data_IF_430455128719
#
_entry.id   IF_430455128719
#
_cell.length_a   1.000
_cell.length_b   1.000
_cell.length_c   1.000
_cell.angle_alpha   90.00
_cell.angle_beta   90.00
_cell.angle_gamma   90.00
#
_symmetry.space_group_name_H-M   'P 1'
#
loop_
_entity.id
_entity.type
_entity.pdbx_description
1 polymer ?
#
# COMPACT_ATOMS: atom_id res chain seq x y z
N UNK A 1 4.49 -3.31 -4.54
CA UNK A 1 3.49 -3.46 -4.04
C UNK A 1 3.53 -3.79 -2.48
N UNK A 2 2.73 -3.11 -1.71
CA UNK A 2 2.93 -3.34 -0.34
C UNK A 2 1.80 -3.99 0.29
N UNK A 3 1.78 -5.12 0.79
CA UNK A 3 0.82 -6.31 1.26
C UNK A 3 0.83 -6.32 2.46
N UNK A 4 -0.84 -6.27 3.41
CA UNK A 4 -0.57 -6.34 4.77
C UNK A 4 -0.71 -7.44 4.93
N UNK A 5 -0.06 -7.18 6.35
CA UNK A 5 0.55 -8.56 7.11
C UNK A 5 -0.81 -10.00 6.71
N UNK A 6 -1.85 -9.69 7.27
CA UNK A 6 -3.01 -10.41 7.18
C UNK A 6 -2.82 -10.95 5.69
N UNK A 7 -2.69 -10.84 4.90
CA UNK A 7 -2.86 -11.11 2.97
C UNK A 7 -1.78 -11.45 3.15
N UNK A 8 -0.57 -11.80 3.63
CA UNK A 8 0.34 -12.09 3.17
C UNK A 8 0.07 -14.03 4.09
N UNK A 9 0.14 -13.70 5.00
CA UNK A 9 -0.07 -14.81 5.80
C UNK A 9 -1.44 -15.67 5.58
N UNK A 10 -2.26 -15.54 4.52
CA UNK A 10 -3.31 -15.93 4.24
C UNK A 10 -3.47 -16.58 2.67
N UNK A 11 -2.35 -16.37 1.63
CA UNK A 11 -2.01 -16.24 0.32
C UNK A 11 -1.07 -17.95 0.86
N UNK A 12 -1.97 -18.89 -0.23
CA UNK A 12 -1.93 -19.89 -0.36
C UNK A 12 -1.49 -20.22 -2.12
N UNK A 13 -2.05 -19.46 -2.80
CA UNK A 13 -2.30 -19.70 -4.10
C UNK A 13 -1.01 -19.39 -4.52
N UNK A 14 -0.76 -20.40 -5.91
CA UNK A 14 0.42 -19.61 -6.83
C UNK A 14 -0.60 -19.54 -8.15
N UNK A 15 -0.06 -18.19 -8.81
CA UNK A 15 -0.68 -18.03 -10.09
C UNK A 15 0.39 -18.21 -11.21
N UNK A 16 0.16 -18.61 -12.21
CA UNK A 16 0.95 -18.92 -13.38
C UNK A 16 0.09 -18.48 -14.49
N UNK A 17 1.04 -18.17 -15.92
CA UNK A 17 0.55 -17.34 -16.60
C UNK A 17 -0.88 -18.31 -18.02
N UNK A 18 -1.62 -18.00 -18.13
CA UNK A 18 -2.72 -18.15 -18.60
C UNK A 18 -3.98 -18.89 -17.64
N UNK A 19 -3.69 -18.50 -15.85
CA UNK A 19 -4.60 -18.67 -15.47
C UNK A 19 -5.81 -17.54 -15.14
N UNK A 20 -6.83 -17.92 -14.98
CA UNK A 20 -7.89 -16.74 -15.11
C UNK A 20 -8.10 -16.79 -13.67
N UNK A 21 -8.24 -15.60 -13.16
CA UNK A 21 -8.59 -14.81 -11.76
C UNK A 21 -9.81 -14.10 -12.03
N UNK A 22 -10.40 -13.80 -10.64
CA UNK A 22 -11.35 -12.46 -10.23
C UNK A 22 -10.77 -11.63 -9.66
N UNK A 23 -10.76 -10.28 -9.76
CA UNK A 23 -10.38 -9.42 -9.02
C UNK A 23 -11.58 -8.14 -8.76
N UNK A 24 -11.74 -8.11 -7.18
CA UNK A 24 -12.96 -7.08 -6.87
C UNK A 24 -12.73 -5.56 -6.38
N UNK A 25 -13.29 -4.41 -6.74
CA UNK A 25 -12.72 -3.43 -6.62
C UNK A 25 -14.09 -2.61 -5.39
N UNK A 26 -13.88 -2.03 -4.52
CA UNK A 26 -14.71 -1.31 -3.58
C UNK A 26 -16.24 -0.88 -4.51
N UNK A 27 -16.21 0.02 -5.05
CA UNK A 27 -17.04 0.60 -6.03
C UNK A 27 -18.10 -0.32 -6.86
N UNK A 28 -17.33 -1.56 -7.30
CA UNK A 28 -18.15 -2.27 -8.09
C UNK A 28 -18.90 -3.74 -7.65
N UNK A 29 -19.66 -3.74 -7.86
CA UNK A 29 -20.52 -5.10 -7.01
C UNK A 29 -20.03 -6.35 -7.80
N UNK A 30 -19.50 -6.43 -8.88
CA UNK A 30 -19.37 -7.48 -9.58
C UNK A 30 -18.11 -7.42 -9.59
N UNK A 31 -17.20 -8.83 -9.35
CA UNK A 31 -15.53 -9.25 -9.56
C UNK A 31 -15.18 -8.96 -11.33
N UNK A 32 -14.08 -7.97 -11.74
CA UNK A 32 -13.75 -8.39 -12.95
C UNK A 32 -13.08 -9.39 -13.15
N UNK A 33 -13.11 -10.04 -14.03
CA UNK A 33 -12.16 -11.05 -14.37
C UNK A 33 -11.28 -10.89 -15.41
N UNK A 34 -9.99 -11.44 -15.23
CA UNK A 34 -9.02 -11.33 -16.19
C UNK A 34 -8.17 -12.86 -16.40
N UNK A 35 -6.82 -12.70 -17.13
CA UNK A 35 -6.44 -14.04 -17.09
C UNK A 35 -4.86 -13.35 -17.20
N UNK A 36 -3.82 -14.26 -16.60
CA UNK A 36 -2.51 -13.92 -16.33
C UNK A 36 -1.73 -14.33 -17.83
N UNK A 37 -0.90 -13.01 -18.26
CA UNK A 37 -0.06 -12.81 -19.40
C UNK A 37 1.44 -13.21 -19.07
N UNK A 38 1.53 -12.65 -18.01
CA UNK A 38 3.10 -12.74 -17.40
C UNK A 38 3.58 -12.71 -15.94
N UNK A 39 4.68 -12.50 -15.44
CA UNK A 39 4.71 -12.91 -13.63
C UNK A 39 6.33 -12.03 -14.20
N UNK A 40 6.43 -11.47 -13.33
CA UNK A 40 7.91 -10.14 -13.62
C UNK A 40 7.83 -9.59 -12.36
N UNK A 41 9.06 -9.18 -11.56
CA UNK A 41 9.41 -8.45 -10.92
C UNK A 41 8.57 -6.81 -11.04
N UNK A 42 7.56 -6.27 -9.91
CA UNK A 42 7.22 -5.13 -10.42
C UNK A 42 7.86 -3.73 -11.04
N UNK A 43 9.48 -3.63 -10.40
CA UNK A 43 10.35 -2.47 -11.00
C UNK A 43 11.48 -3.35 -11.28
N UNK A 44 11.83 -3.98 -12.57
CA UNK A 44 12.82 -4.64 -12.60
C UNK A 44 13.75 -4.05 -12.60
N UNK A 45 13.94 -2.50 -13.03
CA UNK A 45 15.48 -2.01 -13.11
C UNK A 45 15.57 -1.39 -11.64
N UNK A 46 14.69 -0.80 -11.01
CA UNK A 46 15.23 -0.57 -9.79
C UNK A 46 15.21 -1.44 -8.46
N UNK A 47 14.45 -2.55 -8.71
CA UNK A 47 14.51 -3.70 -7.95
C UNK A 47 14.20 -5.10 -8.50
N UNK A 48 15.67 -5.27 -9.43
CA UNK A 48 15.94 -6.66 -10.23
C UNK A 48 15.99 -7.92 -9.19
N UNK A 49 15.74 -7.84 -8.05
CA UNK A 49 15.71 -8.58 -7.24
C UNK A 49 14.65 -8.64 -6.03
N UNK A 50 13.59 -8.25 -6.19
CA UNK A 50 12.81 -7.54 -5.10
C UNK A 50 11.47 -8.86 -5.43
N UNK A 51 11.43 -10.05 -4.07
CA UNK A 51 10.92 -11.05 -3.99
C UNK A 51 9.30 -10.80 -4.28
N UNK A 52 8.57 -9.23 -4.39
CA UNK A 52 7.54 -9.14 -4.91
C UNK A 52 7.32 -9.06 -6.57
N UNK A 53 6.74 -9.87 -6.89
CA UNK A 53 6.27 -10.33 -8.41
C UNK A 53 4.98 -9.56 -8.53
N UNK A 54 5.24 -8.99 -9.52
CA UNK A 54 3.81 -8.81 -10.44
C UNK A 54 3.38 -9.43 -11.07
N UNK A 55 1.84 -9.68 -11.68
CA UNK A 55 1.23 -10.20 -12.46
C UNK A 55 0.53 -9.26 -13.67
N UNK A 56 1.71 -9.57 -14.82
CA UNK A 56 0.84 -8.74 -16.31
C UNK A 56 -0.92 -9.52 -16.79
N UNK A 57 -1.65 -8.57 -16.45
CA UNK A 57 -2.94 -9.55 -16.80
C UNK A 57 -3.76 -8.48 -18.04
N UNK A 58 -4.30 -9.57 -18.46
CA UNK A 58 -5.69 -9.30 -19.33
C UNK A 58 -6.92 -8.86 -18.80
N UNK A 59 -7.30 -8.15 -18.56
CA UNK A 59 -8.99 -8.14 -18.14
C UNK A 59 -10.05 -8.77 -19.16
N UNK A 60 -10.62 -9.39 -19.01
CA UNK A 60 -11.88 -10.19 -20.01
C UNK A 60 -13.28 -9.02 -20.19
N UNK A 61 -12.58 -8.23 -20.98
CA UNK A 61 -13.71 -7.12 -21.31
C UNK A 61 -15.16 -7.29 -21.66
N UNK A 62 -16.31 -6.89 -21.04
CA UNK A 62 -17.53 -6.45 -21.69
C UNK A 62 -17.73 -5.41 -21.73
N UNK A 63 -17.25 -4.07 -21.34
CA UNK A 63 -17.08 -2.48 -21.31
C UNK A 63 -15.91 -1.62 -21.95
N UNK A 64 -15.47 -2.49 -23.10
CA UNK A 64 -14.24 -1.51 -23.94
C UNK A 64 -15.05 -0.67 -24.84
N UNK A 65 -14.99 0.64 -24.54
CA UNK A 65 -15.26 1.92 -25.42
C UNK A 65 -13.90 1.92 -26.18
N UNK A 66 -13.90 1.28 -27.59
CA UNK A 66 -13.12 1.77 -28.36
C UNK A 66 -12.42 2.72 -28.24
N UNK A 67 -10.86 2.42 -27.99
CA UNK A 67 -9.79 3.55 -28.05
C UNK A 67 -9.03 4.00 -26.80
N UNK A 68 -9.13 3.03 -25.81
CA UNK A 68 -8.58 3.08 -24.93
C UNK A 68 -7.48 2.10 -25.12
N UNK A 69 -6.12 2.99 -24.95
CA UNK A 69 -4.82 2.65 -24.81
C UNK A 69 -4.06 1.87 -23.62
N UNK A 70 -4.87 1.68 -22.13
CA UNK A 70 -4.47 1.35 -21.29
C UNK A 70 -4.41 -0.44 -21.52
N UNK A 71 -4.75 -0.68 -22.44
CA UNK A 71 -4.82 -2.44 -22.87
C UNK A 71 -3.52 -3.16 -22.92
N UNK A 72 -2.50 -2.52 -22.80
CA UNK A 72 -1.21 -3.07 -23.03
C UNK A 72 -0.79 -3.41 -21.64
N UNK A 73 -1.39 -4.47 -21.02
CA UNK A 73 -0.86 -5.62 -19.97
C UNK A 73 -1.04 -4.60 -18.75
N UNK A 74 -2.08 -4.68 -17.80
CA UNK A 74 -2.03 -4.32 -16.91
C UNK A 74 -1.00 -4.88 -15.68
N UNK A 75 -0.18 -4.40 -14.52
CA UNK A 75 0.29 -5.21 -13.53
C UNK A 75 -0.82 -4.82 -12.44
N UNK A 76 -0.68 -6.45 -11.97
CA UNK A 76 -1.55 -6.40 -10.75
C UNK A 76 -0.67 -7.21 -9.52
N UNK A 77 -1.06 -7.07 -7.93
CA UNK A 77 -0.70 -7.95 -6.75
C UNK A 77 -1.29 -9.21 -7.14
N UNK A 78 -0.51 -10.46 -6.80
CA UNK A 78 -0.80 -11.89 -6.79
C UNK A 78 -1.88 -11.93 -5.57
N UNK A 79 -1.62 -11.23 -4.86
CA UNK A 79 -2.34 -10.84 -3.58
C UNK A 79 -3.43 -10.38 -3.51
N UNK A 80 -4.07 -9.49 -4.94
CA UNK A 80 -5.03 -8.91 -5.34
C UNK A 80 -6.42 -9.92 -6.21
N UNK A 81 -5.80 -10.45 -6.42
CA UNK A 81 -6.60 -11.45 -7.92
C UNK A 81 -7.07 -12.84 -6.73
N UNK A 82 -8.11 -13.76 -7.07
CA UNK A 82 -8.50 -14.64 -6.39
C UNK A 82 -8.60 -15.91 -7.65
N UNK A 83 -8.95 -16.80 -7.73
CA UNK A 83 -8.67 -17.86 -8.45
C UNK A 83 -10.05 -18.20 -8.80
N UNK A 84 -10.38 -18.43 -10.20
CA UNK A 84 -11.64 -18.59 -10.44
C UNK A 84 -12.54 -19.63 -9.19
N UNK A 85 -13.72 -19.77 -8.74
CA UNK A 85 -14.37 -20.32 -7.69
C UNK A 85 -13.97 -20.43 -6.49
N UNK A 86 -12.79 -19.87 -5.92
CA UNK A 86 -13.07 -18.91 -4.50
C UNK A 86 -14.21 -17.53 -4.57
N UNK A 87 -15.24 -17.55 -4.33
CA UNK A 87 -15.88 -16.66 -3.78
C UNK A 87 -15.26 -16.52 -2.32
N UNK A 88 -14.16 -15.71 -1.88
CA UNK A 88 -13.90 -15.46 -0.59
C UNK A 88 -14.28 -14.45 -0.48
N UNK A 89 -15.21 -14.26 1.09
CA UNK A 89 -15.56 -12.47 1.12
C UNK A 89 -14.32 -12.09 1.04
N UNK A 90 -14.05 -11.15 0.02
CA UNK A 90 -12.82 -10.13 -0.30
C UNK A 90 -13.43 -9.41 1.17
N UNK A 91 -12.45 -9.28 2.12
CA UNK A 91 -13.01 -7.89 2.66
C UNK A 91 -12.97 -7.17 1.77
N UNK A 92 -13.42 -6.19 1.46
CA UNK A 92 -13.86 -4.72 1.21
C UNK A 92 -12.76 -4.42 1.06
N UNK A 93 -12.05 -4.36 -0.74
CA UNK A 93 -10.85 -3.78 -0.93
C UNK A 93 -10.20 -2.37 -1.14
N UNK A 94 -10.26 -1.88 0.04
CA UNK A 94 -9.66 -0.39 -0.17
C UNK A 94 -9.65 0.38 -1.66
N UNK A 95 -9.98 1.02 -1.41
CA UNK A 95 -10.15 2.50 -2.44
C UNK A 95 -8.68 2.43 -3.23
N UNK A 96 -8.79 2.54 -5.08
CA UNK A 96 -7.24 3.06 -5.17
C UNK A 96 -7.17 3.91 -4.80
N UNK A 97 -5.65 4.58 -4.80
CA UNK A 97 -4.88 5.65 -4.29
C UNK A 97 -4.89 6.51 -5.22
N UNK A 98 -5.78 7.00 -5.91
CA UNK A 98 -5.95 8.37 -6.97
C UNK A 98 -4.21 9.00 -6.82
N UNK A 99 -4.11 9.59 -7.85
CA UNK A 99 -2.69 10.63 -8.02
C UNK A 99 -2.86 11.46 -7.02
N UNK A 100 -3.78 11.77 -6.67
CA UNK A 100 -4.24 13.29 -6.22
C UNK A 100 -3.81 12.83 -5.13
N UNK A 101 -4.71 12.43 -4.17
CA UNK A 101 -4.56 11.57 -3.04
C UNK A 101 -2.79 11.26 -3.03
N UNK A 102 -2.43 10.87 -3.65
CA UNK A 102 -0.85 10.11 -3.13
C UNK A 102 -0.01 11.42 -3.42
N UNK A 103 -0.55 12.35 -4.27
CA UNK A 103 0.40 13.67 -3.59
C UNK A 103 0.35 14.28 -2.82
N UNK A 104 -1.04 14.30 -2.21
CA UNK A 104 -1.57 14.92 -1.20
C UNK A 104 -0.11 14.25 0.14
N UNK A 105 -0.87 13.15 -0.06
CA UNK A 105 -0.17 12.28 1.45
C UNK A 105 1.67 12.24 1.02
N UNK A 106 2.17 12.61 0.01
CA UNK A 106 3.46 13.18 -0.38
C UNK A 106 4.13 13.98 0.48
N UNK A 107 3.16 15.38 -0.17
CA UNK A 107 3.86 15.80 0.29
C UNK A 107 3.46 16.43 1.92
N UNK A 108 2.46 16.16 3.00
CA UNK A 108 2.12 16.07 4.20
C UNK A 108 3.56 15.43 4.81
N UNK A 109 3.98 14.03 4.15
CA UNK A 109 4.93 13.21 4.52
C UNK A 109 6.34 13.99 4.49
N UNK A 110 6.87 15.09 3.90
CA UNK A 110 7.67 15.60 3.52
C UNK A 110 7.48 16.66 4.35
N UNK A 111 6.34 17.55 4.76
CA UNK A 111 6.40 18.31 5.56
C UNK A 111 7.08 17.71 6.96
N UNK A 112 6.30 16.70 7.44
CA UNK A 112 6.58 15.97 8.36
C UNK A 112 7.90 15.61 8.48
N UNK A 113 8.51 15.38 7.99
CA UNK A 113 9.54 14.74 7.56
C UNK A 113 11.33 15.82 7.95
N UNK A 114 10.88 17.59 7.28
CA UNK A 114 11.47 18.28 7.95
C UNK A 114 11.14 18.26 8.96
N UNK A 115 10.30 18.27 10.04
CA UNK A 115 10.40 18.77 11.31
C UNK A 115 11.73 17.87 12.52
N UNK A 116 12.38 18.54 13.88
CA UNK A 116 12.72 18.12 14.36
C UNK A 116 12.07 16.42 15.14
N UNK A 117 10.54 16.22 15.58
CA UNK A 117 9.92 15.32 15.59
C UNK A 117 9.88 14.19 15.02
N UNK A 118 10.33 14.29 13.66
CA UNK A 118 10.58 13.06 12.78
C UNK A 118 12.01 12.50 12.16
N UNK A 119 12.80 13.26 13.08
CA UNK A 119 14.58 12.62 13.10
C UNK A 119 14.37 10.98 13.23
N UNK A 120 13.51 10.51 14.38
CA UNK A 120 13.98 8.82 15.05
C UNK A 120 13.00 7.81 14.27
N UNK A 121 12.61 8.32 12.98
CA UNK A 121 11.94 8.15 11.85
C UNK A 121 12.13 7.63 10.51
N UNK A 122 13.36 8.63 10.41
CA UNK A 122 13.87 9.11 8.97
C UNK A 122 14.31 8.31 9.15
N UNK A 123 15.19 7.08 9.40
CA UNK A 123 16.17 5.86 8.62
C UNK A 123 15.76 4.32 10.07
N UNK A 124 15.71 3.48 9.47
CA UNK A 124 15.71 2.57 10.10
C UNK A 124 17.37 1.74 10.18
N UNK A 125 17.86 2.21 11.40
CA UNK A 125 19.09 1.74 11.74
C UNK A 125 19.54 -0.08 12.07
N UNK A 126 20.64 -0.49 11.28
CA UNK A 126 20.63 -1.78 10.82
C UNK A 126 20.93 -2.97 11.55
N UNK A 127 20.95 -2.62 12.98
CA UNK A 127 21.47 -3.93 13.61
C UNK A 127 21.37 -4.28 14.57
N UNK A 128 20.38 -3.53 15.41
CA UNK A 128 19.47 -4.02 16.59
C UNK A 128 17.79 -4.03 16.38
N UNK A 129 17.41 -3.73 15.59
CA UNK A 129 16.23 -3.27 15.53
C UNK A 129 15.35 -3.99 14.75
N UNK A 130 15.80 -4.64 13.63
CA UNK A 130 15.62 -5.88 13.08
C UNK A 130 14.91 -7.10 13.38
N UNK A 131 15.36 -7.46 14.57
CA UNK A 131 15.35 -8.49 15.62
C UNK A 131 14.16 -8.41 16.48
N UNK A 132 13.34 -7.38 16.58
CA UNK A 132 12.79 -6.67 17.79
C UNK A 132 11.18 -6.29 17.25
N UNK A 133 11.47 -5.99 15.79
CA UNK A 133 10.01 -5.02 15.19
C UNK A 133 9.65 -6.49 13.85
N UNK A 134 8.34 -6.80 13.91
CA UNK A 134 7.84 -7.28 12.84
C UNK A 134 8.12 -6.88 11.56
N UNK A 135 8.44 -5.14 10.95
CA UNK A 135 8.47 -5.51 9.96
C UNK A 135 9.28 -3.76 9.71
N UNK A 136 10.13 -3.69 9.75
CA UNK A 136 11.22 -2.70 9.50
C UNK A 136 10.85 -1.47 8.56
N UNK A 137 10.19 -0.16 8.96
CA UNK A 137 10.00 0.88 8.22
C UNK A 137 10.14 2.08 8.66
N UNK A 138 10.64 3.36 7.69
CA UNK A 138 11.41 4.54 8.15
C UNK A 138 9.97 5.46 7.20
N UNK A 139 9.94 6.31 7.52
CA UNK A 139 9.47 7.61 6.15
C UNK A 139 9.78 7.77 5.13
N UNK A 140 11.35 7.92 5.27
CA UNK A 140 12.03 7.31 4.09
C UNK A 140 11.82 6.21 3.00
N UNK A 141 11.49 5.31 3.39
CA UNK A 141 11.43 4.35 2.81
C UNK A 141 9.87 4.42 2.49
N UNK A 142 8.76 5.24 3.15
CA UNK A 142 7.58 5.14 2.55
C UNK A 142 7.36 6.24 2.04
N UNK A 143 8.33 7.16 2.27
CA UNK A 143 8.37 8.36 1.23
C UNK A 143 8.77 8.20 -0.12
N UNK A 144 9.89 7.01 -0.37
CA UNK A 144 10.71 6.58 -1.38
C UNK A 144 9.19 5.93 -2.26
N UNK A 145 8.79 4.61 -1.89
CA UNK A 145 7.91 4.11 -2.25
C UNK A 145 6.87 4.83 -2.86
N UNK A 146 5.91 5.90 -1.79
CA UNK A 146 5.32 6.87 -2.46
C UNK A 146 5.87 7.48 -4.14
N UNK A 147 6.59 7.78 -4.08
CA UNK A 147 7.59 8.87 -5.32
C UNK A 147 7.57 8.04 -6.14
N UNK A 148 7.76 6.60 -5.81
CA UNK A 148 7.53 5.53 -7.05
C UNK A 148 6.20 4.82 -7.15
N UNK A 149 5.20 5.25 -6.93
CA UNK A 149 4.13 4.83 -6.98
C UNK A 149 3.80 3.25 -6.69
N UNK A 150 4.50 3.18 -5.39
CA UNK A 150 4.53 1.93 -5.43
C UNK A 150 3.29 1.21 -4.16
N UNK A 151 2.06 1.93 -3.67
CA UNK A 151 1.12 2.51 -3.31
C UNK A 151 0.01 1.99 -4.62
N UNK A 152 -0.52 1.38 -4.98
CA UNK A 152 -2.09 1.45 -5.60
C UNK A 152 -3.17 1.57 -4.72
N UNK A 153 -2.82 1.03 -3.50
CA UNK A 153 -4.65 1.30 -2.71
C UNK A 153 -4.20 2.32 -1.34
N UNK A 154 -4.99 3.09 -0.81
CA UNK A 154 -5.08 3.32 0.42
C UNK A 154 -4.51 3.14 1.84
N UNK A 155 -5.50 0.99 1.64
CA UNK A 155 -5.43 0.49 3.01
C UNK A 155 -3.75 0.08 3.15
N UNK A 156 -2.84 -0.15 1.74
CA UNK A 156 -1.17 -0.65 1.52
C UNK A 156 -0.59 0.16 2.30
N UNK A 157 -0.92 2.12 1.88
CA UNK A 157 -0.10 2.86 2.34
C UNK A 157 -0.68 3.32 3.98
N UNK A 158 -1.77 2.91 4.54
CA UNK A 158 -2.10 3.03 5.63
C UNK A 158 -1.54 1.67 6.36
N UNK A 159 -1.23 0.49 5.98
CA UNK A 159 -0.69 -0.50 6.64
C UNK A 159 0.56 0.12 7.13
N UNK A 160 1.53 0.12 6.25
CA UNK A 160 3.26 0.93 6.22
C UNK A 160 3.44 1.94 7.47
N UNK A 161 2.18 2.87 7.67
CA UNK A 161 2.67 3.64 8.37
C UNK A 161 1.67 3.84 9.80
N UNK A 162 0.88 2.61 10.20
CA UNK A 162 0.70 1.65 10.92
C UNK A 162 1.86 0.72 11.98
N UNK A 163 1.98 0.24 10.95
CA UNK A 163 3.32 -0.28 11.46
C UNK A 163 4.48 0.39 11.79
N UNK A 164 4.73 1.69 11.38
CA UNK A 164 5.87 2.55 11.39
C UNK A 164 5.23 3.03 13.16
N UNK A 165 3.97 3.80 13.15
CA UNK A 165 3.88 4.22 14.85
C UNK A 165 3.42 3.16 15.58
N UNK A 166 3.12 1.50 15.40
CA UNK A 166 3.32 0.82 16.32
C UNK A 166 4.66 0.07 16.72
N UNK A 167 5.65 0.50 15.87
CA UNK A 167 7.19 0.15 16.22
C UNK A 167 7.61 0.93 17.03
N UNK A 168 6.70 2.24 16.79
CA UNK A 168 7.61 3.47 17.17
C UNK A 168 7.47 2.97 19.26
N UNK A 169 6.06 2.82 19.27
CA UNK A 169 5.25 2.46 20.97
C UNK A 169 5.87 0.94 21.36
N UNK A 170 7.14 0.44 20.62
CA UNK A 170 7.51 -0.62 20.98
C UNK A 170 9.20 -0.01 21.76
N UNK A 171 9.80 0.76 21.10
CA UNK A 171 11.00 1.42 21.77
C UNK A 171 10.56 2.62 22.46
N UNK A 172 9.52 3.51 22.40
CA UNK A 172 9.55 4.78 23.27
C UNK A 172 8.69 4.60 24.12
N UNK A 173 9.29 5.05 25.40
CA UNK A 173 8.35 4.99 26.53
C UNK A 173 6.93 6.04 26.70
N UNK A 174 5.96 5.19 27.16
CA UNK A 174 4.72 5.98 27.11
C UNK A 174 5.35 7.24 27.76
N UNK A 175 4.17 8.20 27.23
CA UNK A 175 4.47 10.36 27.52
C UNK A 175 5.51 10.38 26.25
N UNK A 176 6.51 9.68 25.40
CA UNK A 176 7.53 10.16 24.67
C UNK A 176 7.41 11.20 24.00
N UNK A 177 7.50 12.37 23.79
CA UNK A 177 7.06 13.24 22.76
C UNK A 177 7.38 12.83 21.51
N UNK A 178 8.53 12.23 20.96
CA UNK A 178 8.56 11.11 19.34
C UNK A 178 7.44 10.39 19.56
N UNK A 179 7.11 9.58 20.53
CA UNK A 179 5.33 8.65 20.50
C UNK A 179 4.44 9.31 20.25
N UNK A 180 4.12 10.82 21.10
CA UNK A 180 3.44 11.21 20.64
C UNK A 180 3.01 12.01 19.25
N UNK A 181 4.06 12.74 18.37
CA UNK A 181 4.53 12.79 16.91
C UNK A 181 4.43 11.53 16.31
N UNK A 182 4.96 10.18 16.41
CA UNK A 182 4.51 9.27 15.74
C UNK A 182 2.44 9.21 15.24
N UNK A 183 2.17 9.18 16.91
CA UNK A 183 0.90 8.70 16.97
C UNK A 183 -0.19 10.37 15.97
N UNK A 184 0.23 11.60 16.28
CA UNK A 184 -0.59 12.44 14.92
C UNK A 184 -0.07 12.38 13.56
N UNK A 185 0.92 11.52 13.33
CA UNK A 185 1.44 10.80 12.23
C UNK A 185 0.13 9.90 11.51
N UNK A 186 0.07 9.31 12.50
CA UNK A 186 -0.95 8.12 12.40
C UNK A 186 -2.21 8.85 12.06
N UNK A 187 -2.88 9.58 12.95
CA UNK A 187 -3.89 10.04 12.90
C UNK A 187 -4.03 11.37 11.72
N UNK A 188 -3.48 11.69 11.36
CA UNK A 188 -3.21 12.39 10.03
C UNK A 188 -3.63 11.55 8.90
N UNK A 189 -3.01 10.44 8.75
CA UNK A 189 -2.96 9.48 8.24
C UNK A 189 -4.35 8.40 7.72
N UNK A 190 -4.79 8.65 8.58
CA UNK A 190 -6.05 7.64 9.15
C UNK A 190 -7.85 9.00 8.73
N UNK A 191 -7.24 9.81 8.64
CA UNK A 191 -7.99 11.15 8.34
C UNK A 191 -8.26 11.49 6.91
N UNK A 192 -6.91 11.25 6.36
CA UNK A 192 -6.73 11.29 4.78
C UNK A 192 -7.16 9.69 4.30
N UNK A 193 -7.35 8.90 4.76
CA UNK A 193 -8.63 7.31 4.52
C UNK A 193 -9.75 7.19 4.41
N UNK A 194 -9.79 8.28 5.64
CA UNK A 194 -11.48 8.44 5.98
C UNK A 194 -12.10 9.52 5.21
N UNK A 195 -11.18 10.32 4.08
CA UNK A 195 -11.50 11.43 2.76
C UNK A 195 -11.43 12.31 3.28
N UNK A 196 -12.13 13.29 2.38
CA UNK A 196 -11.48 14.99 2.32
C UNK A 196 -12.01 15.62 3.69
N UNK A 197 -13.37 15.31 4.03
CA UNK A 197 -13.65 16.03 5.36
C UNK A 197 -12.76 15.93 6.32
N UNK A 198 -12.80 14.50 6.80
CA UNK A 198 -12.00 13.78 7.90
C UNK A 198 -10.46 14.59 7.44
N UNK A 199 -9.96 14.95 6.71
CA UNK A 199 -8.64 15.30 6.35
C UNK A 199 -8.64 16.75 7.20
N UNK A 200 -9.62 17.61 6.69
CA UNK A 200 -9.58 19.27 6.67
C UNK A 200 -10.18 19.37 8.04
N UNK A 201 -10.89 18.48 8.87
CA UNK A 201 -10.85 18.97 10.47
C UNK A 201 -9.64 18.20 11.09
N UNK A 202 -8.75 17.27 10.50
CA UNK A 202 -8.10 16.79 10.92
C UNK A 202 -6.59 18.36 11.41
N UNK A 203 -6.76 19.14 9.65
CA UNK A 203 -5.90 20.35 9.87
C UNK A 203 -6.34 21.19 10.49
N UNK A 204 -7.31 21.17 10.89
CA UNK A 204 -7.78 22.59 11.19
C UNK A 204 -7.35 22.52 13.27
N UNK A 205 -7.13 21.28 13.41
CA UNK A 205 -7.17 21.06 14.72
C UNK A 205 -5.54 20.58 15.43
N UNK A 206 -4.69 21.22 13.84
CA UNK A 206 -2.50 20.26 14.38
C UNK A 206 -2.49 22.10 13.95
#
# INVERSE_FOLDING_TARGET
>A
FVIPLYRFQRHSTVFGIGDKFHMRFEDVETPYAGTVRGIEPFHPRDFPDSPWQCLRVQWDDEQREEGDERSDFESVSPWEIMPVGEERSSPRTSVSLSDEDRERVFRLLQGFMRSEAAEPFLACEQDAVWSRVPLPLSLSVISSRLAKRFYRRKLALLHDLRCLVRNAGLYLPPGDRKLLCAQVVGEGVEAMAEGKEAWEKFEEGY
#
